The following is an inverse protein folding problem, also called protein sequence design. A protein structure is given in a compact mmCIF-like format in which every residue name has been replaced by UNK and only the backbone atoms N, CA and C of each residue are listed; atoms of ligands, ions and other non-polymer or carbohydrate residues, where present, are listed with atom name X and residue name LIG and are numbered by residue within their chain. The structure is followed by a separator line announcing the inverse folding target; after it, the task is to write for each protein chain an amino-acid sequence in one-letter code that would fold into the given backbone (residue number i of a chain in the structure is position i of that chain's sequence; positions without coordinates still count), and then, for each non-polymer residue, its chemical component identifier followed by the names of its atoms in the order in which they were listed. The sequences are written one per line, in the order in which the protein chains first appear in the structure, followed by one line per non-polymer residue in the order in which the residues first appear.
data_IF_408883523594
#
_entry.id   IF_408883523594
#
_cell.length_a   1.000
_cell.length_b   1.000
_cell.length_c   1.000
_cell.angle_alpha   90.00
_cell.angle_beta   90.00
_cell.angle_gamma   90.00
#
_symmetry.space_group_name_H-M   'P 1'
#
loop_
_entity.id
_entity.type
_entity.pdbx_description
1 polymer ?
#
# COMPACT_ATOMS: atom_id res chain seq x y z
N UNK A 1 0.92 -21.95 4.23
CA UNK A 1 1.51 -22.05 3.31
C UNK A 1 2.78 -22.48 4.10
N UNK A 2 3.23 -23.56 3.49
CA UNK A 2 4.08 -24.79 3.58
C UNK A 2 5.84 -24.16 3.64
N UNK A 3 6.58 -24.07 4.73
CA UNK A 3 7.92 -23.49 4.75
C UNK A 3 8.73 -24.97 4.15
N UNK A 4 9.40 -24.84 2.93
CA UNK A 4 10.47 -25.89 2.71
C UNK A 4 11.42 -25.62 3.51
N UNK A 5 12.62 -26.99 4.10
CA UNK A 5 13.57 -26.83 5.02
C UNK A 5 14.77 -25.46 4.59
N UNK A 6 15.33 -24.84 5.46
CA UNK A 6 16.32 -24.03 4.93
C UNK A 6 17.42 -24.80 4.79
N UNK A 7 18.44 -24.26 3.39
CA UNK A 7 19.54 -24.74 3.02
C UNK A 7 20.59 -23.99 2.67
N UNK A 8 21.96 -24.34 2.53
CA UNK A 8 22.90 -23.13 2.87
C UNK A 8 22.53 -21.76 1.50
N UNK A 9 23.22 -20.37 1.82
CA UNK A 9 22.28 -19.23 0.65
C UNK A 9 23.82 -18.40 0.60
N UNK A 10 23.82 -17.69 -0.41
CA UNK A 10 25.22 -16.92 0.00
C UNK A 10 24.69 -15.42 0.77
N UNK A 11 24.91 -15.22 1.76
CA UNK A 11 24.89 -13.84 2.54
C UNK A 11 24.61 -12.52 2.17
N UNK A 12 25.58 -12.56 0.93
CA UNK A 12 26.53 -11.56 1.00
C UNK A 12 25.55 -10.75 -0.64
N UNK A 13 24.86 -11.14 -0.97
CA UNK A 13 23.69 -11.15 -2.18
C UNK A 13 22.62 -10.17 -1.68
N UNK A 14 22.53 -9.34 -2.34
CA UNK A 14 21.34 -8.41 -1.97
C UNK A 14 20.33 -8.05 -3.40
N UNK A 15 18.93 -8.25 -2.77
CA UNK A 15 18.02 -7.53 -3.86
C UNK A 15 16.86 -7.13 -3.45
N UNK A 16 16.37 -5.79 -3.84
CA UNK A 16 15.28 -4.91 -3.27
C UNK A 16 14.35 -5.75 -3.04
N UNK A 17 13.79 -7.07 -3.63
CA UNK A 17 12.19 -7.99 -3.30
C UNK A 17 13.20 -8.50 -1.71
N UNK A 18 14.38 -9.09 -1.15
CA UNK A 18 14.80 -9.57 -0.58
C UNK A 18 15.83 -10.87 -1.03
N UNK A 19 16.10 -11.64 0.00
CA UNK A 19 16.69 -13.17 -0.71
C UNK A 19 15.93 -14.07 -0.05
N UNK A 20 16.77 -15.42 0.45
CA UNK A 20 16.37 -16.46 0.66
C UNK A 20 16.18 -16.43 2.26
N UNK A 21 14.16 -16.83 2.57
CA UNK A 21 13.75 -16.84 3.55
C UNK A 21 13.92 -15.44 4.60
N UNK A 22 14.02 -14.02 4.10
CA UNK A 22 13.50 -12.68 4.74
C UNK A 22 13.10 -12.71 5.73
N UNK A 23 13.21 -12.44 6.46
CA UNK A 23 12.94 -11.99 8.08
C UNK A 23 13.07 -11.14 8.67
N UNK A 24 12.81 -9.69 8.04
CA UNK A 24 13.49 -8.97 9.37
C UNK A 24 13.40 -8.62 10.47
N UNK A 25 13.80 -8.61 11.46
CA UNK A 25 13.28 -7.97 12.90
C UNK A 25 12.04 -7.13 12.76
N UNK A 26 11.98 -5.90 12.43
CA UNK A 26 10.94 -5.20 12.12
C UNK A 26 9.88 -5.35 11.42
N UNK A 27 9.82 -6.09 10.41
CA UNK A 27 8.86 -5.93 9.59
C UNK A 27 7.70 -5.26 9.78
N UNK A 28 7.19 -5.74 10.86
CA UNK A 28 5.42 -5.14 11.26
C UNK A 28 6.01 -3.52 11.09
N UNK A 29 7.12 -3.11 11.56
CA UNK A 29 6.94 -1.28 11.57
C UNK A 29 7.07 -0.74 10.24
N UNK A 30 8.15 -1.62 9.18
CA UNK A 30 8.06 -1.09 8.32
C UNK A 30 7.07 -1.25 6.92
N UNK A 31 6.38 -2.06 7.37
CA UNK A 31 4.68 -2.08 6.84
C UNK A 31 3.69 -1.51 7.02
N UNK A 32 3.85 -1.14 8.32
CA UNK A 32 3.06 0.37 8.85
C UNK A 32 3.55 1.67 8.35
N UNK A 33 4.81 1.79 8.27
CA UNK A 33 5.25 3.03 7.19
C UNK A 33 4.85 2.62 6.07
N UNK A 34 5.05 1.90 5.44
CA UNK A 34 4.66 1.61 3.75
C UNK A 34 3.06 1.96 4.01
N UNK A 35 2.38 1.57 4.83
CA UNK A 35 0.95 1.47 4.73
C UNK A 35 -0.12 2.51 4.76
N UNK A 36 0.92 3.37 6.25
CA UNK A 36 0.93 5.30 6.38
C UNK A 36 0.69 6.02 5.05
N UNK A 37 2.09 6.29 4.63
CA UNK A 37 2.64 6.67 3.36
C UNK A 37 1.70 6.70 2.40
N UNK A 38 1.34 4.86 2.01
CA UNK A 38 0.32 4.97 1.21
C UNK A 38 -1.17 5.61 1.39
N UNK A 39 -1.57 5.90 2.44
CA UNK A 39 -2.58 6.26 2.99
C UNK A 39 -3.00 7.53 2.66
N UNK A 40 -1.84 8.39 3.24
CA UNK A 40 -2.02 9.92 3.09
C UNK A 40 -1.69 9.91 1.54
N UNK A 41 -0.72 9.70 0.37
CA UNK A 41 -0.91 9.73 -0.99
C UNK A 41 -2.50 9.91 -1.61
N UNK A 42 -2.56 8.57 -1.36
CA UNK A 42 -3.76 8.02 -1.75
C UNK A 42 -5.09 8.94 -1.56
N UNK A 43 -5.00 9.32 -0.21
CA UNK A 43 -6.20 10.35 0.78
C UNK A 43 -6.05 11.29 0.01
N UNK A 44 -4.82 11.83 -0.18
CA UNK A 44 -5.06 13.23 -1.40
C UNK A 44 -4.95 13.36 -2.37
N UNK A 45 -4.62 12.73 -3.35
CA UNK A 45 -5.40 12.06 -4.77
C UNK A 45 -6.97 12.06 -4.55
N UNK A 46 -7.16 11.53 -3.71
CA UNK A 46 -8.84 11.15 -3.46
C UNK A 46 -9.49 12.80 -3.71
N UNK A 47 -9.04 13.33 -2.27
CA UNK A 47 -9.45 14.46 -2.45
C UNK A 47 -9.28 15.63 -3.58
N UNK A 48 -8.37 15.80 -4.00
CA UNK A 48 -8.06 16.31 -5.64
C UNK A 48 -8.86 15.40 -6.57
N UNK A 49 -9.16 14.53 -6.89
CA UNK A 49 -10.17 13.82 -7.89
C UNK A 49 -11.92 14.36 -7.07
N UNK A 50 -11.98 14.63 -6.25
CA UNK A 50 -13.52 14.87 -5.80
C UNK A 50 -13.61 16.20 -6.00
N UNK A 51 -12.99 17.14 -5.89
CA UNK A 51 -12.53 18.57 -5.91
C UNK A 51 -12.34 19.11 -7.60
N UNK A 52 -12.18 18.34 -8.49
CA UNK A 52 -12.42 17.92 -9.79
C UNK A 52 -13.55 17.29 -10.61
N UNK A 53 -14.05 16.78 -9.84
CA UNK A 53 -15.07 15.70 -10.30
C UNK A 53 -16.72 16.77 -10.70
N UNK A 54 -16.37 16.93 -12.21
CA UNK A 54 -17.60 17.66 -12.98
C UNK A 54 -18.67 16.12 -12.84
N UNK A 55 -19.83 16.97 -12.35
CA UNK A 55 -21.22 15.83 -13.02
C UNK A 55 -21.84 16.28 -13.56
N UNK A 56 -22.65 16.25 -15.33
CA UNK A 56 -23.75 16.42 -15.37
C UNK A 56 -25.18 15.96 -14.99
N UNK A 57 -24.93 14.91 -14.31
CA UNK A 57 -25.91 14.58 -13.54
C UNK A 57 -25.64 14.08 -12.39
N UNK A 58 -26.54 14.14 -10.70
CA UNK A 58 -26.27 13.98 -9.75
C UNK A 58 -26.67 12.23 -9.66
N UNK A 59 -25.40 12.01 -8.60
CA UNK A 59 -25.42 10.22 -9.02
C UNK A 59 -26.98 9.85 -7.94
N UNK A 60 -27.18 8.34 -8.61
CA UNK A 60 -28.55 8.04 -8.41
C UNK A 60 -28.35 6.94 -7.22
N UNK A 61 -27.10 7.02 -6.69
CA UNK A 61 -26.50 6.07 -5.52
C UNK A 61 -25.42 6.63 -4.69
N UNK A 62 -25.42 6.91 -3.25
CA UNK A 62 -24.43 7.25 -2.89
C UNK A 62 -22.75 7.14 -3.13
N UNK A 63 -22.09 7.80 -3.25
CA UNK A 63 -20.72 7.28 -3.91
C UNK A 63 -19.71 8.54 -2.96
N UNK A 64 -18.58 7.97 -2.70
CA UNK A 64 -18.07 8.42 -1.91
C UNK A 64 -17.64 9.98 -1.71
N UNK A 65 -17.44 9.86 -2.71
CA UNK A 65 -17.06 11.72 -2.65
C UNK A 65 -18.01 12.91 -2.78
N UNK A 66 -19.18 12.26 -2.50
CA UNK A 66 -20.07 12.80 -2.05
C UNK A 66 -20.05 13.56 -0.26
N UNK A 67 -18.98 12.89 0.24
CA UNK A 67 -18.47 12.89 1.95
C UNK A 67 -17.83 14.30 2.30
N UNK A 68 -17.14 14.76 0.81
CA UNK A 68 -15.95 15.64 0.67
C UNK A 68 -16.35 17.27 -0.21
N UNK A 69 -17.48 16.81 -1.27
CA UNK A 69 -18.11 17.75 -1.79
C UNK A 69 -19.38 18.65 -0.94
#
# INVERSE_FOLDING_TARGET
MGAVSRFPYPKDVWSPAGGWWSRPKTWKSNTVIAALGMAVTLGAVWRVSAEKEVRYQQPKRWIPSMMVN
#
